data_IF_332467325999
#
_entry.id   IF_332467325999
#
_cell.length_a   1.000
_cell.length_b   1.000
_cell.length_c   1.000
_cell.angle_alpha   90.00
_cell.angle_beta   90.00
_cell.angle_gamma   90.00
#
_symmetry.space_group_name_H-M   'P 1'
#
loop_
_entity.id
_entity.type
_entity.pdbx_description
1 polymer ?
#
# COMPACT_ATOMS: atom_id res chain seq x y z
N UNK A 1 31.26 -4.80 -15.92
CA UNK A 1 31.51 -4.30 -14.47
C UNK A 1 30.87 -2.58 -13.77
N UNK A 2 31.23 -1.72 -14.77
CA UNK A 2 31.19 -0.39 -14.81
C UNK A 2 29.39 0.10 -14.89
N UNK A 3 29.23 -1.02 -15.64
CA UNK A 3 27.35 -0.81 -15.54
C UNK A 3 26.61 -1.44 -14.47
N UNK A 4 26.97 -2.81 -13.92
CA UNK A 4 26.28 -3.37 -12.97
C UNK A 4 26.53 -2.26 -11.42
N UNK A 5 27.80 -1.81 -11.44
CA UNK A 5 28.12 -0.80 -10.21
C UNK A 5 27.13 0.28 -10.28
N UNK A 6 27.23 0.81 -11.66
CA UNK A 6 25.69 2.07 -11.95
C UNK A 6 24.34 1.90 -11.63
N UNK A 7 23.95 0.55 -11.55
CA UNK A 7 22.66 0.72 -11.47
C UNK A 7 22.94 0.28 -10.18
N UNK A 8 23.55 -0.70 -9.40
CA UNK A 8 23.24 -0.22 -7.93
C UNK A 8 23.54 0.56 -7.25
N UNK A 9 24.23 1.34 -7.45
CA UNK A 9 24.14 2.80 -6.98
C UNK A 9 22.98 3.30 -6.99
N UNK A 10 22.04 3.67 -8.73
CA UNK A 10 21.16 3.95 -8.49
C UNK A 10 20.16 3.77 -8.04
N UNK A 11 20.19 2.27 -7.76
CA UNK A 11 18.73 1.19 -6.99
C UNK A 11 19.09 1.38 -5.57
N UNK A 12 20.53 1.87 -5.40
CA UNK A 12 20.53 1.38 -3.76
C UNK A 12 19.72 2.34 -2.53
N UNK A 13 19.33 4.01 -3.32
CA UNK A 13 18.46 4.74 -2.28
C UNK A 13 17.26 3.96 -2.43
N UNK A 14 16.50 3.51 -3.00
CA UNK A 14 15.38 2.97 -3.50
C UNK A 14 14.87 1.87 -2.75
N UNK A 15 16.11 0.95 -2.46
CA UNK A 15 16.20 -0.19 -1.67
C UNK A 15 16.33 -0.17 -0.48
N UNK A 16 17.25 0.66 0.25
CA UNK A 16 17.62 1.19 1.17
C UNK A 16 15.56 1.69 1.91
N UNK A 17 15.42 2.86 1.21
CA UNK A 17 14.08 3.75 2.21
C UNK A 17 12.76 2.25 1.53
N UNK A 18 12.89 1.87 0.51
CA UNK A 18 11.27 0.63 1.23
C UNK A 18 11.95 -0.63 2.32
N UNK A 19 13.26 -0.64 2.37
CA UNK A 19 13.26 -1.49 3.30
C UNK A 19 13.48 -0.68 4.48
N UNK A 20 14.03 0.22 5.14
CA UNK A 20 13.13 1.41 6.10
C UNK A 20 11.82 1.28 6.22
N UNK A 21 11.26 2.11 5.39
CA UNK A 21 10.06 2.09 5.61
C UNK A 21 8.85 0.42 5.80
N UNK A 22 9.70 -0.46 5.34
CA UNK A 22 9.22 -1.76 6.07
C UNK A 22 9.46 -2.18 7.34
N UNK A 23 10.32 -2.29 7.48
CA UNK A 23 10.67 -2.02 9.20
C UNK A 23 9.92 -1.22 9.77
N UNK A 24 9.56 -0.05 9.93
CA UNK A 24 8.56 1.00 10.43
C UNK A 24 7.22 0.79 10.15
N UNK A 25 6.73 0.57 9.00
CA UNK A 25 5.24 0.40 8.94
C UNK A 25 4.91 -1.12 8.60
N UNK A 26 5.41 -2.11 8.70
CA UNK A 26 5.49 -3.29 8.70
C UNK A 26 5.06 -3.71 6.94
N UNK A 27 5.19 -5.08 6.51
CA UNK A 27 4.65 -4.95 5.09
C UNK A 27 3.47 -4.77 4.85
N UNK A 28 3.22 -4.39 3.61
CA UNK A 28 1.51 -4.45 3.37
C UNK A 28 0.75 -5.39 3.49
N UNK A 29 -0.36 -5.94 3.88
CA UNK A 29 -0.90 -6.47 4.57
C UNK A 29 -0.85 -7.81 3.17
N UNK A 30 -0.84 -9.34 3.51
CA UNK A 30 -0.67 -10.41 2.63
C UNK A 30 -1.48 -10.26 2.07
N UNK A 31 -2.80 -10.48 2.36
CA UNK A 31 -4.05 -10.10 1.14
C UNK A 31 -4.15 -9.16 0.21
N UNK A 32 -3.40 -7.64 0.54
CA UNK A 32 -2.63 -7.10 -0.73
C UNK A 32 -1.90 -7.15 -1.36
N UNK A 33 -2.28 -8.59 -2.44
CA UNK A 33 -1.25 -9.17 -3.02
C UNK A 33 -0.59 -8.70 -4.49
N UNK A 34 0.06 -9.04 -5.45
CA UNK A 34 0.48 -9.02 -6.30
C UNK A 34 -0.87 -8.63 -7.24
N UNK A 35 -1.95 -9.15 -7.34
CA UNK A 35 -3.12 -9.13 -8.32
C UNK A 35 -3.44 -7.26 -7.60
N UNK A 36 -3.55 -7.22 -6.06
CA UNK A 36 -4.12 -5.80 -5.76
C UNK A 36 -3.36 -4.53 -6.41
N UNK A 37 -2.02 -4.91 -6.24
CA UNK A 37 -1.15 -4.11 -6.77
C UNK A 37 -1.35 -3.60 -8.05
N UNK A 38 -1.70 -5.15 -9.15
CA UNK A 38 -1.98 -4.45 -10.61
C UNK A 38 -3.22 -3.35 -11.06
N UNK A 39 -4.24 -3.95 -10.04
CA UNK A 39 -5.30 -3.50 -9.93
C UNK A 39 -5.35 -2.02 -9.43
N UNK A 40 -4.81 -1.45 -8.70
CA UNK A 40 -4.61 -0.50 -8.00
C UNK A 40 -3.83 0.30 -8.72
N UNK A 41 -2.78 -0.40 -9.87
CA UNK A 41 -1.93 0.45 -10.58
C UNK A 41 -2.85 0.54 -11.56
N UNK A 42 -3.48 -0.43 -12.29
CA UNK A 42 -4.46 0.20 -13.21
C UNK A 42 -5.39 1.29 -13.01
N UNK A 43 -6.20 1.12 -11.86
CA UNK A 43 -6.99 2.46 -11.80
C UNK A 43 -6.06 2.93 -11.57
N UNK A 44 -5.31 3.49 -10.76
CA UNK A 44 -4.10 4.88 -11.01
C UNK A 44 -4.16 4.99 -12.33
N UNK A 45 -3.82 4.47 -13.33
CA UNK A 45 -3.28 5.05 -14.60
C UNK A 45 -4.60 5.36 -15.00
N UNK A 46 -5.92 5.11 -15.04
CA UNK A 46 -7.21 5.47 -15.79
C UNK A 46 -7.72 6.44 -15.20
N UNK A 47 -7.77 7.01 -13.59
CA UNK A 47 -8.04 7.79 -13.34
C UNK A 47 -7.53 9.06 -13.19
N UNK A 48 -6.33 8.72 -13.86
CA UNK A 48 -5.38 10.19 -13.65
C UNK A 48 -4.43 10.51 -12.32
N UNK A 49 -3.29 11.27 -12.39
CA UNK A 49 -2.70 11.78 -11.23
C UNK A 49 -3.50 12.24 -10.72
N UNK A 50 -4.99 12.09 -9.91
CA UNK A 50 -5.60 12.52 -9.04
C UNK A 50 -5.22 11.94 -7.79
N UNK A 51 -4.77 10.51 -7.95
CA UNK A 51 -4.17 9.75 -6.77
C UNK A 51 -3.06 9.92 -6.09
N UNK A 52 -2.53 10.62 -5.84
CA UNK A 52 -0.90 10.91 -5.03
C UNK A 52 -0.75 9.82 -3.90
N UNK A 53 -1.84 8.59 -3.32
CA UNK A 53 -2.09 7.93 -2.92
C UNK A 53 -0.83 6.84 -2.82
N UNK A 54 -0.50 6.04 -1.84
CA UNK A 54 0.52 5.30 -1.84
C UNK A 54 -0.25 4.05 -1.46
N UNK A 55 -0.23 2.91 -1.78
CA UNK A 55 -0.65 1.54 -1.42
C UNK A 55 -0.75 1.52 0.14
N UNK A 56 0.52 1.75 1.15
CA UNK A 56 -0.50 1.86 2.26
C UNK A 56 -0.81 2.46 3.07
N UNK A 57 -1.26 3.84 2.14
CA UNK A 57 -2.73 5.12 2.19
C UNK A 57 -3.99 3.92 2.10
N UNK A 58 -3.84 3.90 0.95
CA UNK A 58 -4.99 3.18 0.27
C UNK A 58 -5.57 1.79 1.58
N UNK A 59 -4.38 1.20 1.99
CA UNK A 59 -4.37 0.18 2.93
C UNK A 59 -4.99 0.91 4.39
N UNK A 60 -4.19 1.97 4.59
CA UNK A 60 -5.20 2.38 5.86
C UNK A 60 -6.45 2.62 5.99
N UNK A 61 -6.70 3.08 4.83
CA UNK A 61 -7.62 3.74 4.53
C UNK A 61 -8.94 2.68 4.50
N UNK A 62 -8.30 1.56 4.14
CA UNK A 62 -9.30 0.40 3.91
C UNK A 62 -9.67 -0.28 5.33
N UNK A 63 -8.35 0.27 6.31
CA UNK A 63 -8.80 -0.75 7.84
C UNK A 63 -9.58 0.69 8.50
N UNK A 64 -9.95 1.91 8.01
CA UNK A 64 -11.07 2.54 8.47
C UNK A 64 -12.34 1.94 8.07
N UNK A 65 -12.78 1.56 9.04
CA UNK A 65 -14.37 0.63 9.77
C UNK A 65 -15.52 2.49 9.13
N UNK A 66 -15.91 2.00 8.32
CA UNK A 66 -17.11 2.93 8.18
C UNK A 66 -17.53 3.25 9.20
N UNK A 67 -18.12 4.90 9.58
CA UNK A 67 -18.73 5.16 10.66
C UNK A 67 -19.79 4.18 11.20
N UNK A 68 -19.75 3.49 12.07
CA UNK A 68 -20.86 2.45 12.63
C UNK A 68 -22.26 3.54 12.34
N UNK A 69 -23.12 3.51 11.81
CA UNK A 69 -24.64 3.63 11.69
C UNK A 69 -25.17 3.86 13.52
N UNK A 70 -25.53 4.91 13.71
CA UNK A 70 -25.81 4.74 15.14
C UNK A 70 -26.68 3.72 15.79
N UNK A 71 -27.72 2.84 15.07
CA UNK A 71 -28.67 2.43 15.60
C UNK A 71 -28.55 1.02 15.28
N UNK A 72 -26.97 0.58 14.83
CA UNK A 72 -27.31 -0.80 14.60
C UNK A 72 -26.83 -2.11 16.20
N UNK A 73 -27.67 -1.64 17.01
CA UNK A 73 -27.27 -2.30 18.16
C UNK A 73 -27.56 -4.16 17.61
N UNK A 74 -26.44 -4.57 17.35
CA UNK A 74 -26.96 -5.98 16.96
C UNK A 74 -26.69 -7.13 18.41
N UNK A 75 -27.23 -7.77 19.13
CA UNK A 75 -27.40 -8.57 20.51
C UNK A 75 -26.79 -9.70 19.97
N UNK A 76 -25.63 -9.68 20.17
CA UNK A 76 -24.59 -11.09 20.00
C UNK A 76 -25.35 -11.96 21.63
N UNK A 77 -26.21 -12.37 21.08
CA UNK A 77 -26.09 -13.45 22.40
C UNK A 77 -26.10 -14.78 21.24
N UNK A 78 -25.10 -15.66 21.02
CA UNK A 78 -24.69 -17.14 21.71
C UNK A 78 -23.51 -17.73 22.08
#
# INVERSE_FOLDING_TARGET
MNDFFNLAVKKAPMLISTTINHYRKGPPQPSWDLKFHLVFALIKSNIGDFTNQTIEQAQQDSKRHAPLLPDTITNESK
#
